data_IF_569826922306
#
_entry.id   IF_569826922306
#
_cell.length_a   1.000
_cell.length_b   1.000
_cell.length_c   1.000
_cell.angle_alpha   90.00
_cell.angle_beta   90.00
_cell.angle_gamma   90.00
#
_symmetry.space_group_name_H-M   'P 1'
#
loop_
_entity.id
_entity.type
_entity.pdbx_description
1 polymer ?
#
# COMPACT_ATOMS: atom_id res chain seq x y z
N UNK A 1 4.20 23.74 21.55
CA UNK A 1 5.89 23.46 21.36
C UNK A 1 5.92 21.46 21.04
N UNK A 2 5.45 20.96 22.08
CA UNK A 2 5.21 19.66 21.25
C UNK A 2 5.42 19.15 19.50
N UNK A 3 4.28 20.00 19.09
CA UNK A 3 3.86 19.93 17.67
C UNK A 3 4.93 20.61 16.70
N UNK A 4 5.61 21.48 17.24
CA UNK A 4 6.32 22.45 16.31
C UNK A 4 8.04 21.43 16.56
N UNK A 5 8.33 20.51 17.09
CA UNK A 5 9.81 20.14 17.72
C UNK A 5 9.15 18.62 17.08
N UNK A 6 8.20 18.00 16.86
CA UNK A 6 7.35 16.79 16.25
C UNK A 6 8.09 17.19 14.25
N UNK A 7 7.15 18.50 13.92
CA UNK A 7 7.90 19.21 12.56
C UNK A 7 9.03 19.35 12.17
N UNK A 8 9.89 19.81 12.96
CA UNK A 8 11.23 20.14 12.81
C UNK A 8 12.16 18.74 12.49
N UNK A 9 11.75 17.85 13.53
CA UNK A 9 12.48 16.49 13.36
C UNK A 9 11.96 15.55 11.82
N UNK A 10 10.55 16.40 11.32
CA UNK A 10 10.07 15.23 10.03
C UNK A 10 11.09 16.02 9.37
N UNK A 11 11.39 17.27 8.91
CA UNK A 11 11.88 18.25 7.92
C UNK A 11 13.36 17.79 7.92
N UNK A 12 14.00 17.78 9.10
CA UNK A 12 15.05 16.65 9.50
C UNK A 12 15.50 15.47 9.00
N UNK A 13 14.75 14.35 9.27
CA UNK A 13 14.55 13.22 8.06
C UNK A 13 14.86 13.86 6.91
N UNK A 14 13.36 14.01 6.26
CA UNK A 14 13.09 14.29 4.56
C UNK A 14 14.51 15.06 3.75
N UNK A 15 15.34 15.35 4.83
CA UNK A 15 16.80 15.94 4.46
C UNK A 15 17.52 15.30 4.38
N UNK A 16 17.75 14.08 5.24
CA UNK A 16 18.54 13.42 4.88
C UNK A 16 18.28 12.01 4.09
N UNK A 17 17.27 12.33 3.22
CA UNK A 17 17.24 11.07 1.85
C UNK A 17 17.72 12.14 0.91
N UNK A 18 18.90 12.20 0.53
CA UNK A 18 20.10 12.61 -0.83
C UNK A 18 19.82 12.11 -1.94
N UNK A 19 19.38 11.01 -2.17
CA UNK A 19 19.78 10.12 -3.32
C UNK A 19 18.00 10.30 -4.15
N UNK A 20 17.55 11.49 -3.84
CA UNK A 20 16.16 11.81 -4.26
C UNK A 20 16.64 12.46 -5.96
N UNK A 21 16.16 11.76 -7.03
CA UNK A 21 15.80 12.20 -8.30
C UNK A 21 15.08 12.49 -8.87
N UNK A 22 14.75 13.69 -9.27
CA UNK A 22 13.93 15.11 -10.00
C UNK A 22 13.91 14.03 -11.97
N UNK A 23 12.97 13.28 -12.35
CA UNK A 23 12.34 12.77 -13.37
C UNK A 23 12.04 13.59 -14.09
N UNK A 24 11.86 13.59 -15.54
CA UNK A 24 11.01 14.10 -16.17
C UNK A 24 9.87 14.04 -16.10
N UNK A 25 8.91 14.85 -16.70
CA UNK A 25 7.43 14.30 -17.04
C UNK A 25 7.36 13.63 -18.11
N UNK A 26 6.64 12.37 -18.04
CA UNK A 26 6.14 11.73 -18.64
C UNK A 26 4.61 11.31 -18.91
N UNK A 27 3.77 10.93 -19.74
CA UNK A 27 2.53 10.64 -19.86
C UNK A 27 2.17 9.29 -19.47
N UNK A 28 3.68 8.18 -20.10
CA UNK A 28 3.23 7.14 -20.20
C UNK A 28 2.29 5.96 -20.62
N UNK A 29 1.57 6.07 -21.65
CA UNK A 29 0.26 5.93 -22.36
C UNK A 29 0.37 4.55 -22.66
N UNK A 30 2.19 4.18 -23.15
CA UNK A 30 2.31 2.83 -23.09
C UNK A 30 2.05 1.89 -22.23
N UNK A 31 2.07 2.40 -20.93
CA UNK A 31 1.66 1.55 -19.19
C UNK A 31 0.22 1.38 -19.21
N UNK A 32 -0.49 2.13 -20.12
CA UNK A 32 -2.07 1.87 -19.81
C UNK A 32 -2.95 1.75 -20.66
N UNK A 33 -2.40 1.69 -22.56
CA UNK A 33 -2.72 1.69 -23.40
C UNK A 33 -2.09 0.81 -24.06
N UNK A 34 -2.89 -0.46 -24.59
CA UNK A 34 -2.13 -1.66 -25.20
C UNK A 34 -1.45 -1.50 -26.72
N UNK A 35 -2.35 -0.31 -27.61
CA UNK A 35 -2.00 0.37 -29.08
C UNK A 35 -2.14 2.06 -28.64
N UNK A 36 -0.66 2.23 -29.05
CA UNK A 36 -0.69 4.05 -29.27
C UNK A 36 -0.71 4.42 -30.52
N UNK A 37 -1.77 5.03 -31.36
CA UNK A 37 -1.59 4.52 -32.89
C UNK A 37 -0.84 6.50 -33.27
N UNK A 38 0.11 6.85 -32.12
CA UNK A 38 0.36 8.01 -32.78
C UNK A 38 -0.16 9.41 -32.23
N UNK A 39 -1.33 8.99 -31.47
CA UNK A 39 -2.12 10.10 -30.63
C UNK A 39 -1.69 11.01 -29.78
N UNK A 40 -2.30 11.90 -29.59
CA UNK A 40 -1.77 12.63 -28.26
C UNK A 40 -1.79 11.80 -26.79
N UNK A 41 -0.90 11.26 -26.14
CA UNK A 41 -0.92 10.63 -24.93
C UNK A 41 -1.75 11.18 -23.71
N UNK A 42 -2.40 12.46 -23.94
CA UNK A 42 -2.82 13.16 -22.99
C UNK A 42 -4.36 12.38 -23.16
N UNK A 43 -5.36 12.35 -23.39
CA UNK A 43 -6.44 11.74 -23.92
C UNK A 43 -6.22 10.17 -23.52
N UNK A 44 -5.57 9.69 -23.67
CA UNK A 44 -5.69 8.34 -23.75
C UNK A 44 -5.22 7.85 -22.47
N UNK A 45 -4.35 8.35 -21.87
CA UNK A 45 -4.04 8.57 -20.36
C UNK A 45 -5.27 8.49 -19.42
N UNK A 46 -5.90 10.08 -19.97
CA UNK A 46 -7.30 10.49 -19.39
C UNK A 46 -8.55 9.80 -19.34
N UNK A 47 -8.30 9.09 -20.54
CA UNK A 47 -9.61 7.69 -21.11
C UNK A 47 -9.28 6.31 -19.82
N UNK A 48 -8.12 5.85 -20.22
CA UNK A 48 -7.87 5.02 -19.62
C UNK A 48 -8.19 5.01 -17.99
N UNK A 49 -7.62 6.47 -17.16
CA UNK A 49 -8.05 6.93 -16.09
C UNK A 49 -9.25 6.45 -15.59
N UNK A 50 -10.24 7.16 -16.75
CA UNK A 50 -12.22 6.97 -16.24
C UNK A 50 -12.01 5.66 -16.32
N UNK A 51 -11.90 4.93 -17.36
CA UNK A 51 -12.39 3.88 -17.44
C UNK A 51 -12.28 2.65 -16.37
N UNK A 52 -10.83 2.71 -15.59
CA UNK A 52 -10.10 2.07 -14.98
C UNK A 52 -11.19 2.26 -13.00
N UNK A 53 -11.85 3.67 -13.08
CA UNK A 53 -12.50 4.18 -12.06
C UNK A 53 -13.83 3.10 -12.19
N UNK A 54 -14.53 3.54 -13.72
CA UNK A 54 -15.53 3.06 -13.96
C UNK A 54 -15.70 1.46 -14.04
N UNK A 55 -14.95 0.87 -14.38
CA UNK A 55 -14.42 -0.85 -14.52
C UNK A 55 -13.22 -0.92 -13.45
N UNK A 56 -13.76 -0.55 -12.07
CA UNK A 56 -12.55 -0.99 -11.28
C UNK A 56 -12.59 -2.16 -10.93
N UNK A 57 -13.46 -3.59 -10.92
CA UNK A 57 -13.65 -4.92 -10.83
C UNK A 57 -12.43 -5.45 -11.46
N UNK A 58 -12.56 -5.17 -13.20
CA UNK A 58 -11.75 -5.61 -14.45
C UNK A 58 -10.05 -4.80 -14.06
N UNK A 59 -10.27 -3.66 -13.53
CA UNK A 59 -9.12 -2.83 -14.07
C UNK A 59 -7.90 -3.61 -12.69
N UNK A 60 -8.75 -4.07 -11.58
CA UNK A 60 -8.24 -4.30 -10.35
C UNK A 60 -8.79 -6.65 -10.11
N UNK A 61 -8.68 -7.05 -11.68
CA UNK A 61 -8.49 -8.71 -11.20
C UNK A 61 -7.37 -9.16 -11.13
N UNK A 62 -8.19 -10.52 -10.59
CA UNK A 62 -7.21 -11.46 -9.84
C UNK A 62 -7.13 -12.24 -11.29
N UNK A 63 -5.96 -12.42 -11.48
CA UNK A 63 -5.92 -13.74 -12.48
C UNK A 63 -5.31 -14.54 -11.95
N UNK A 64 -5.41 -15.81 -12.42
CA UNK A 64 -4.72 -16.97 -12.34
C UNK A 64 -3.89 -17.03 -11.93
N UNK A 65 -2.92 -17.71 -11.01
CA UNK A 65 -1.29 -17.56 -10.81
C UNK A 65 -1.00 -19.13 -10.61
N UNK A 66 -0.85 -20.10 -10.78
CA UNK A 66 -0.16 -21.06 -10.83
C UNK A 66 0.93 -21.14 -10.31
N UNK A 67 1.98 -20.21 -10.29
CA UNK A 67 3.43 -20.75 -9.94
C UNK A 67 3.79 -20.63 -9.00
N UNK A 68 3.10 -20.60 -8.00
CA UNK A 68 3.63 -19.87 -6.61
C UNK A 68 4.58 -20.66 -5.98
N UNK A 69 6.20 -20.59 -5.36
CA UNK A 69 7.02 -20.91 -5.40
C UNK A 69 7.78 -20.36 -4.04
N UNK A 70 7.65 -21.20 -2.73
CA UNK A 70 7.77 -21.03 -1.91
C UNK A 70 9.56 -21.72 -1.39
N UNK A 71 10.52 -20.96 -1.48
CA UNK A 71 11.97 -21.39 -0.88
C UNK A 71 12.26 -20.71 0.61
N UNK A 72 12.67 -21.27 1.26
CA UNK A 72 12.50 -21.14 2.63
C UNK A 72 11.18 -19.86 3.31
N UNK A 73 12.00 -18.97 3.63
CA UNK A 73 11.22 -17.86 3.99
C UNK A 73 10.73 -17.12 2.88
N UNK A 74 11.40 -17.03 1.28
CA UNK A 74 10.70 -16.39 0.38
C UNK A 74 9.86 -17.43 -0.47
N UNK A 75 8.68 -16.01 -0.81
CA UNK A 75 7.63 -17.16 -1.97
C UNK A 75 7.83 -15.75 -2.99
N UNK A 76 7.90 -16.48 -4.15
CA UNK A 76 7.93 -16.04 -5.49
C UNK A 76 6.61 -16.15 -6.51
N UNK A 77 5.95 -15.48 -7.46
CA UNK A 77 5.10 -15.69 -8.37
C UNK A 77 5.41 -14.52 -9.77
N UNK A 78 5.14 -15.10 -10.88
CA UNK A 78 5.20 -14.12 -11.63
C UNK A 78 3.75 -13.50 -11.74
N UNK A 79 3.89 -11.68 -11.48
CA UNK A 79 3.08 -10.79 -11.20
C UNK A 79 1.99 -11.22 -12.44
N UNK A 80 0.89 -10.51 -11.77
CA UNK A 80 -0.79 -10.58 -12.92
C UNK A 80 -0.40 -9.56 -13.86
N UNK A 81 0.22 -7.96 -13.62
CA UNK A 81 0.94 -6.74 -13.82
C UNK A 81 2.00 -7.05 -14.65
N UNK A 82 1.95 -7.43 -16.19
CA UNK A 82 3.59 -7.47 -16.84
C UNK A 82 3.95 -5.81 -17.31
N UNK A 83 5.20 -5.62 -17.13
CA UNK A 83 5.76 -4.23 -17.41
C UNK A 83 7.09 -4.69 -17.83
N UNK A 84 7.57 -3.28 -18.42
CA UNK A 84 8.78 -3.55 -19.21
C UNK A 84 10.14 -3.67 -18.60
N UNK A 85 9.92 -4.29 -17.28
CA UNK A 85 11.32 -4.12 -16.27
C UNK A 85 11.44 -5.77 -15.91
N UNK A 86 11.86 -6.44 -16.20
CA UNK A 86 12.13 -8.04 -16.46
C UNK A 86 11.95 -8.52 -14.75
N UNK A 87 13.00 -8.15 -13.97
CA UNK A 87 12.95 -8.26 -12.43
C UNK A 87 11.54 -7.41 -11.77
N UNK A 88 10.99 -6.72 -11.96
CA UNK A 88 9.63 -6.32 -11.50
C UNK A 88 8.79 -7.13 -11.76
N UNK A 89 8.86 -7.88 -12.86
CA UNK A 89 7.54 -8.81 -13.11
C UNK A 89 7.47 -10.20 -12.46
N UNK A 90 8.63 -10.37 -11.48
CA UNK A 90 8.69 -11.72 -10.17
C UNK A 90 7.94 -11.04 -8.75
N UNK A 91 6.87 -11.07 -8.84
CA UNK A 91 6.31 -10.57 -7.49
C UNK A 91 6.99 -11.58 -6.60
N UNK A 92 7.50 -10.79 -4.98
CA UNK A 92 7.80 -11.75 -4.36
C UNK A 92 7.29 -11.06 -3.03
N UNK A 93 7.36 -12.01 -1.97
CA UNK A 93 7.16 -12.03 -0.27
C UNK A 93 7.87 -12.71 0.74
N UNK A 94 8.22 -12.02 1.72
CA UNK A 94 8.55 -12.95 2.92
C UNK A 94 7.55 -13.78 4.10
N UNK A 95 7.80 -14.77 4.48
CA UNK A 95 6.57 -15.67 4.71
C UNK A 95 7.19 -15.60 6.53
N UNK A 96 6.40 -15.48 7.21
CA UNK A 96 6.43 -15.61 8.88
C UNK A 96 5.23 -16.84 9.00
N UNK A 97 5.37 -17.90 8.93
CA UNK A 97 4.35 -19.08 10.03
C UNK A 97 4.00 -18.95 10.97
N UNK A 98 2.87 -19.46 11.72
CA UNK A 98 2.98 -19.10 13.23
C UNK A 98 3.99 -20.34 13.75
N UNK A 99 4.44 -19.92 14.80
CA UNK A 99 5.24 -20.86 15.55
C UNK A 99 4.08 -21.25 16.95
N UNK A 100 3.57 -22.16 16.44
CA UNK A 100 2.77 -23.32 17.40
C UNK A 100 3.38 -23.48 18.65
N UNK A 101 2.44 -23.15 19.79
CA UNK A 101 3.32 -23.93 20.95
C UNK A 101 3.30 -24.93 21.01
N UNK A 102 4.53 -26.03 21.48
CA UNK A 102 4.77 -27.01 21.67
C UNK A 102 3.75 -27.88 22.85
N UNK A 103 2.60 -27.35 23.17
CA UNK A 103 1.63 -27.28 23.88
C UNK A 103 0.00 -27.07 23.28
N UNK A 104 -0.24 -27.83 22.40
CA UNK A 104 -1.91 -27.90 21.76
C UNK A 104 -2.36 -29.50 22.42
N UNK A 105 -2.72 -29.06 23.21
CA UNK A 105 -3.65 -30.12 24.06
C UNK A 105 -5.20 -29.84 23.44
N UNK A 106 -5.59 -30.97 22.63
CA UNK A 106 -7.25 -30.72 22.32
C UNK A 106 -8.03 -29.93 22.97
N UNK A 107 -8.24 -28.83 22.22
CA UNK A 107 -9.22 -27.11 22.37
C UNK A 107 -9.94 -26.81 20.49
N UNK A 108 -10.84 -26.82 20.41
CA UNK A 108 -11.72 -26.47 19.19
C UNK A 108 -10.43 -25.61 18.35
N UNK A 109 -10.19 -26.50 16.97
CA UNK A 109 -9.44 -25.77 15.91
C UNK A 109 -9.90 -24.50 15.49
N UNK A 110 -9.16 -23.50 16.09
CA UNK A 110 -9.22 -22.11 16.08
C UNK A 110 -8.95 -21.97 14.62
N UNK A 111 -9.58 -21.20 13.85
CA UNK A 111 -9.65 -20.96 12.43
C UNK A 111 -7.90 -20.50 12.17
N UNK A 112 -7.08 -21.01 11.11
CA UNK A 112 -6.14 -20.06 10.99
C UNK A 112 -6.03 -19.25 10.40
N UNK A 113 -5.11 -18.01 10.96
CA UNK A 113 -5.00 -16.62 10.62
C UNK A 113 -3.75 -16.48 10.10
N UNK A 114 -4.14 -15.24 8.96
CA UNK A 114 -2.65 -14.74 7.98
C UNK A 114 -2.75 -13.46 8.11
N UNK A 115 -2.16 -12.76 8.08
CA UNK A 115 -2.19 -10.67 7.28
C UNK A 115 -1.38 -10.92 6.60
N UNK A 116 -1.55 -9.78 5.33
CA UNK A 116 -0.81 -9.62 4.42
C UNK A 116 -0.43 -8.60 4.87
N UNK A 117 1.07 -7.61 5.22
CA UNK A 117 2.11 -6.93 5.80
C UNK A 117 2.48 -6.24 4.35
N UNK A 118 2.15 -4.79 4.13
CA UNK A 118 2.93 -3.89 2.87
C UNK A 118 3.69 -2.87 3.21
N UNK A 119 4.23 -3.15 2.89
CA UNK A 119 5.68 -1.57 4.35
C UNK A 119 5.69 -0.39 2.80
N UNK A 120 6.20 0.56 3.90
CA UNK A 120 6.04 1.60 2.93
C UNK A 120 7.39 1.90 1.79
N UNK A 121 7.22 3.18 1.11
CA UNK A 121 7.88 3.67 -0.04
C UNK A 121 9.46 3.04 0.37
N UNK A 122 9.85 2.75 -0.81
CA UNK A 122 11.67 2.53 -0.20
C UNK A 122 12.18 2.07 1.12
N UNK A 123 10.73 0.89 1.36
CA UNK A 123 11.11 0.02 2.62
C UNK A 123 12.59 -1.29 1.94
N UNK A 124 13.34 -1.23 2.91
CA UNK A 124 14.19 -2.72 2.92
C UNK A 124 13.88 -3.79 3.04
N UNK A 125 14.50 -4.85 3.39
CA UNK A 125 14.10 -6.30 3.71
C UNK A 125 13.95 -6.39 4.76
N UNK A 126 14.64 -5.01 5.58
CA UNK A 126 13.98 -5.49 7.19
C UNK A 126 12.82 -5.06 7.74
N UNK A 127 12.22 -4.11 6.91
CA UNK A 127 11.23 -3.23 6.87
C UNK A 127 10.04 -4.02 7.60
N UNK A 128 9.58 -3.96 8.58
CA UNK A 128 8.29 -4.50 9.09
C UNK A 128 8.61 -6.08 9.79
N UNK A 129 9.66 -6.46 9.23
CA UNK A 129 9.76 -7.91 9.98
C UNK A 129 9.74 -8.10 11.41
N UNK A 130 9.92 -7.04 12.07
CA UNK A 130 9.52 -7.18 13.71
C UNK A 130 8.42 -6.98 13.88
N UNK A 131 7.48 -6.55 13.38
CA UNK A 131 5.97 -6.61 13.27
C UNK A 131 5.11 -8.18 12.46
N UNK A 132 6.40 -8.45 11.52
CA UNK A 132 5.63 -10.24 11.35
C UNK A 132 6.26 -11.15 12.26
N UNK A 133 7.11 -10.96 12.85
CA UNK A 133 7.88 -11.89 13.56
C UNK A 133 6.77 -11.54 15.17
N UNK A 134 6.30 -10.27 15.80
CA UNK A 134 5.36 -10.23 16.33
C UNK A 134 4.41 -11.17 16.45
N UNK A 135 3.24 -10.67 15.36
CA UNK A 135 2.56 -11.39 14.52
C UNK A 135 2.46 -12.69 14.68
N UNK A 136 3.45 -13.74 13.89
CA UNK A 136 3.54 -15.00 14.08
C UNK A 136 4.11 -15.71 15.22
N UNK A 137 4.81 -14.75 15.99
CA UNK A 137 4.53 -15.39 17.71
C UNK A 137 3.23 -15.86 19.01
N UNK A 138 2.32 -14.56 18.06
CA UNK A 138 1.28 -14.74 18.25
C UNK A 138 -0.41 -15.26 17.85
N UNK A 139 -0.03 -16.14 16.67
CA UNK A 139 -0.26 -17.06 16.22
C UNK A 139 -1.32 -16.26 15.12
N UNK A 140 -1.03 -15.72 14.56
CA UNK A 140 -1.14 -15.15 13.25
C UNK A 140 0.04 -15.36 12.21
N UNK A 141 0.24 -16.01 11.11
CA UNK A 141 0.96 -15.74 10.18
C UNK A 141 1.00 -14.49 9.46
N UNK A 142 2.28 -13.91 8.81
CA UNK A 142 2.57 -13.06 8.52
C UNK A 142 3.01 -13.24 7.04
N UNK A 143 2.80 -12.44 6.31
CA UNK A 143 3.23 -12.58 4.52
C UNK A 143 3.85 -11.30 4.20
N UNK A 144 4.87 -10.71 4.32
CA UNK A 144 5.36 -9.15 3.88
C UNK A 144 5.78 -9.18 2.64
N UNK A 145 5.35 -8.61 1.88
CA UNK A 145 4.89 -8.34 0.66
C UNK A 145 5.79 -7.49 -0.02
N UNK A 146 7.34 -7.63 -0.84
CA UNK A 146 7.96 -6.61 -2.13
C UNK A 146 6.99 -5.77 -3.00
N UNK A 147 6.68 -5.03 -2.34
CA UNK A 147 6.23 -4.01 -3.49
C UNK A 147 6.70 -3.44 -5.17
N UNK A 148 6.01 -3.15 -5.94
CA UNK A 148 6.84 -3.15 -7.37
C UNK A 148 7.97 -2.27 -7.25
N UNK A 149 9.24 -2.31 -7.94
CA UNK A 149 10.39 -1.91 -7.79
C UNK A 149 11.00 -1.65 -6.40
N UNK A 150 10.66 -2.39 -5.54
CA UNK A 150 11.04 -2.54 -4.30
C UNK A 150 12.26 -3.74 -4.11
N UNK A 151 13.53 -3.61 -3.79
CA UNK A 151 14.27 -4.84 -3.33
C UNK A 151 14.78 -5.24 -4.57
N UNK A 152 14.57 -6.77 -4.72
CA UNK A 152 14.77 -7.59 -5.74
C UNK A 152 13.82 -7.53 -6.91
N UNK A 153 12.73 -6.60 -6.45
CA UNK A 153 12.30 -6.14 -8.37
C UNK A 153 12.42 -4.64 -8.89
N UNK A 154 13.72 -4.21 -8.24
CA UNK A 154 13.84 -3.05 -8.36
C UNK A 154 15.14 -3.39 -10.02
N UNK A 155 14.60 -2.43 -10.94
CA UNK A 155 15.41 -2.17 -11.80
C UNK A 155 17.34 -1.28 -11.71
N UNK A 156 18.50 -2.40 -12.35
CA UNK A 156 19.51 -1.69 -11.87
C UNK A 156 19.77 -0.28 -11.96
N UNK A 157 19.27 0.24 -12.74
CA UNK A 157 19.41 1.86 -13.08
C UNK A 157 19.05 2.39 -12.25
N UNK A 158 18.21 1.99 -11.78
CA UNK A 158 17.35 3.19 -10.07
C UNK A 158 18.18 2.52 -8.90
N UNK A 159 18.42 3.47 -7.91
CA UNK A 159 18.71 3.25 -6.75
C UNK A 159 17.88 3.24 -5.39
N UNK A 160 16.61 3.34 -5.84
CA UNK A 160 15.30 4.00 -5.15
C UNK A 160 14.18 3.24 -5.66
N UNK A 161 12.85 2.81 -5.17
CA UNK A 161 12.04 2.52 -5.93
C UNK A 161 11.04 3.87 -6.49
N UNK A 162 11.80 4.41 -7.73
CA UNK A 162 11.18 5.33 -8.27
C UNK A 162 10.23 5.28 -9.38
N UNK A 163 10.26 3.79 -9.81
CA UNK A 163 9.18 3.61 -10.45
C UNK A 163 7.66 3.36 -9.95
N UNK A 164 7.62 2.77 -8.80
CA UNK A 164 6.17 3.21 -8.13
C UNK A 164 5.49 4.25 -7.77
N UNK A 165 6.55 5.56 -7.79
CA UNK A 165 5.66 6.25 -7.79
C UNK A 165 6.70 7.63 -8.22
N UNK A 166 5.97 8.31 -9.41
CA UNK A 166 7.26 9.16 -10.40
C UNK A 166 6.38 10.06 -11.01
N UNK A 167 7.23 11.34 -12.12
CA UNK A 167 6.48 11.97 -12.82
C UNK A 167 6.14 11.07 -14.32
N UNK A 168 6.02 10.01 -14.32
CA UNK A 168 5.59 9.18 -15.03
C UNK A 168 4.44 8.62 -14.89
N UNK A 169 3.22 9.42 -15.62
CA UNK A 169 1.90 9.25 -14.76
C UNK A 169 1.17 7.56 -14.99
N UNK A 170 1.42 7.32 -16.16
CA UNK A 170 1.09 5.87 -16.86
C UNK A 170 1.31 4.79 -16.21
N UNK A 171 3.01 5.05 -16.00
CA UNK A 171 3.83 3.96 -14.79
C UNK A 171 3.27 4.16 -13.60
N UNK A 172 3.05 5.08 -12.81
CA UNK A 172 2.32 5.07 -11.37
C UNK A 172 1.22 4.41 -11.10
N UNK A 173 0.19 4.42 -12.87
CA UNK A 173 -0.86 3.97 -12.57
C UNK A 173 -0.90 2.28 -12.31
N UNK A 174 -0.06 1.83 -13.40
CA UNK A 174 0.56 0.79 -13.27
C UNK A 174 0.75 -0.33 -12.30
N UNK A 175 2.26 0.63 -11.61
CA UNK A 175 2.82 -0.27 -11.08
C UNK A 175 1.92 -0.23 -9.54
N UNK A 176 0.88 0.99 -9.06
CA UNK A 176 -0.08 1.18 -7.76
C UNK A 176 -0.83 -0.15 -8.12
N UNK A 177 -1.66 -0.45 -9.50
CA UNK A 177 -2.55 -1.65 -10.05
C UNK A 177 -1.88 -2.86 -9.51
N UNK A 178 -0.30 -2.89 -9.99
CA UNK A 178 0.09 -4.12 -9.97
C UNK A 178 0.53 -4.59 -8.60
N UNK A 179 0.44 -3.45 -7.57
CA UNK A 179 0.57 -3.76 -6.05
C UNK A 179 -0.34 -4.40 -5.67
N UNK A 180 -1.74 -3.57 -5.82
CA UNK A 180 -3.04 -4.23 -5.59
C UNK A 180 -3.30 -5.86 -5.63
N UNK A 181 -2.74 -6.00 -7.08
CA UNK A 181 -3.09 -6.83 -8.04
C UNK A 181 -1.89 -8.23 -7.31
N UNK A 182 -0.77 -8.11 -6.79
CA UNK A 182 0.33 -8.81 -5.98
C UNK A 182 -0.56 -8.86 -4.61
N UNK A 183 -0.82 -8.00 -4.07
CA UNK A 183 -1.60 -8.30 -2.89
C UNK A 183 -2.70 -9.58 -2.68
N UNK A 184 -3.50 -9.19 -3.70
CA UNK A 184 -4.67 -10.42 -3.54
C UNK A 184 -4.23 -11.57 -4.17
N UNK A 185 -2.61 -11.64 -5.28
CA UNK A 185 -2.78 -13.14 -5.15
C UNK A 185 -2.10 -13.86 -3.99
N UNK A 186 -1.29 -13.13 -3.14
CA UNK A 186 -0.81 -12.92 -2.30
C UNK A 186 -1.86 -13.53 -1.14
N UNK A 187 -3.07 -12.96 -0.76
CA UNK A 187 -3.91 -13.31 0.01
C UNK A 187 -4.22 -14.70 -0.87
N UNK A 188 -4.68 -15.16 -2.06
CA UNK A 188 -4.95 -16.46 -2.71
C UNK A 188 -4.24 -17.63 -2.61
N UNK A 189 -2.66 -17.10 -2.16
CA UNK A 189 -1.25 -17.91 -1.66
C UNK A 189 -2.20 -18.47 -0.39
N UNK A 190 -2.40 -17.97 0.63
CA UNK A 190 -2.51 -17.58 1.91
C UNK A 190 -3.69 -18.44 2.16
N UNK A 191 -4.80 -18.10 0.97
CA UNK A 191 -6.26 -19.30 1.51
C UNK A 191 -5.77 -20.70 0.67
N UNK A 192 -4.82 -20.61 0.09
CA UNK A 192 -4.50 -22.48 -0.64
C UNK A 192 -3.82 -23.40 0.63
N UNK A 193 -2.60 -22.10 1.37
CA UNK A 193 -2.06 -22.87 2.46
C UNK A 193 -2.84 -23.41 3.62
N UNK A 194 -4.30 -22.95 3.17
CA UNK A 194 -5.34 -23.72 4.39
C UNK A 194 -5.36 -22.05 5.39
N UNK A 195 -4.77 -20.77 5.40
CA UNK A 195 -5.77 -19.83 6.35
C UNK A 195 -6.90 -18.77 6.05
N UNK A 196 -7.59 -19.69 6.87
CA UNK A 196 -9.38 -19.98 7.30
C UNK A 196 -9.77 -17.88 7.17
N UNK A 197 -8.59 -17.19 7.82
CA UNK A 197 -9.09 -15.69 8.05
C UNK A 197 -8.11 -14.68 7.52
N UNK A 198 -7.83 -14.05 7.08
CA UNK A 198 -6.68 -13.23 6.32
C UNK A 198 -6.93 -12.15 6.17
N UNK A 199 -6.08 -10.84 6.95
CA UNK A 199 -6.06 -9.63 7.19
C UNK A 199 -5.20 -9.14 6.08
N UNK A 200 -5.41 -7.44 5.99
CA UNK A 200 -4.10 -6.95 5.10
C UNK A 200 -3.73 -5.37 6.49
N UNK A 201 -2.84 -5.45 6.72
CA UNK A 201 -1.86 -4.04 6.97
C UNK A 201 -1.02 -3.61 6.14
N UNK A 202 -0.87 -2.12 6.31
CA UNK A 202 0.05 -1.20 5.34
C UNK A 202 0.07 -0.07 6.16
N UNK A 203 1.83 0.22 5.91
CA UNK A 203 2.08 1.65 6.00
C UNK A 203 2.25 2.75 4.98
N UNK A 204 2.04 4.23 5.18
CA UNK A 204 2.47 5.01 3.91
C UNK A 204 1.75 4.75 2.62
N UNK A 205 2.39 4.57 1.58
CA UNK A 205 1.86 3.79 -0.05
C UNK A 205 1.26 2.53 0.07
N UNK A 206 1.68 2.06 1.19
CA UNK A 206 1.61 -0.02 1.41
C UNK A 206 0.04 0.47 1.93
N UNK A 207 -0.52 1.50 3.03
CA UNK A 207 -1.61 1.62 3.44
C UNK A 207 -2.82 1.79 2.45
N UNK A 208 -2.02 2.74 1.51
CA UNK A 208 -3.30 2.84 0.39
C UNK A 208 -3.39 1.71 -0.37
N UNK A 209 -2.20 1.24 -0.81
CA UNK A 209 -2.62 -0.30 -1.60
C UNK A 209 -3.38 -0.99 -0.87
N UNK A 210 -3.01 -1.56 0.48
CA UNK A 210 -3.82 -2.06 1.44
C UNK A 210 -5.29 -1.98 1.46
N UNK A 211 -5.56 -0.87 1.00
CA UNK A 211 -6.99 -0.31 1.65
C UNK A 211 -7.73 -0.75 -0.13
N UNK A 212 -7.05 -0.63 -0.92
CA UNK A 212 -7.25 -0.35 -2.46
C UNK A 212 -7.67 -2.29 -2.60
N UNK A 213 -7.13 -3.08 -1.92
CA UNK A 213 -6.88 -4.18 -2.02
C UNK A 213 -8.56 -4.62 -1.44
N UNK A 214 -8.47 -4.36 0.13
CA UNK A 214 -9.60 -4.26 1.03
C UNK A 214 -10.03 -4.73 0.48
N UNK A 215 -11.26 -3.34 -0.53
CA UNK A 215 -12.34 -3.00 -1.01
C UNK A 215 -12.37 -3.41 -2.77
N UNK A 216 -11.31 -4.05 -2.86
CA UNK A 216 -11.48 -5.03 -3.88
C UNK A 216 -11.48 -6.46 -3.69
N UNK A 217 -11.24 -6.67 -2.77
CA UNK A 217 -10.80 -8.06 -2.43
C UNK A 217 -11.86 -8.57 -1.11
N UNK A 218 -13.36 -9.57 -1.12
CA UNK A 218 -13.78 -9.50 0.35
C UNK A 218 -13.00 -10.89 0.74
N UNK A 219 -12.32 -11.32 0.50
CA UNK A 219 -11.75 -12.82 1.65
C UNK A 219 -10.40 -12.00 2.34
N UNK A 220 -10.43 -10.61 2.20
CA UNK A 220 -9.78 -9.90 3.56
C UNK A 220 -10.54 -9.64 4.60
N UNK A 221 -10.51 -10.40 5.50
CA UNK A 221 -11.57 -9.93 6.51
C UNK A 221 -10.92 -9.08 7.47
N UNK A 222 -10.22 -8.18 7.96
CA UNK A 222 -9.75 -7.52 8.42
C UNK A 222 -8.71 -6.57 8.35
N UNK A 223 -8.86 -5.26 7.91
CA UNK A 223 -8.19 -4.33 7.45
C UNK A 223 -7.26 -2.96 8.79
N UNK A 224 -5.98 -2.87 8.58
CA UNK A 224 -5.00 -1.72 9.21
C UNK A 224 -4.53 -0.65 8.46
N UNK A 225 -4.93 -0.06 8.26
CA UNK A 225 -4.27 1.11 7.37
C UNK A 225 -3.44 2.20 8.04
N UNK A 226 -2.20 2.27 8.00
CA UNK A 226 -1.49 3.09 9.02
C UNK A 226 -1.07 4.17 7.79
N UNK A 227 -1.04 5.53 8.09
CA UNK A 227 -0.81 6.86 7.45
C UNK A 227 -1.16 6.83 6.24
N UNK A 228 -2.55 6.46 6.14
CA UNK A 228 -3.58 6.24 4.95
C UNK A 228 -3.82 7.88 4.22
N UNK A 229 -3.84 8.09 2.82
CA UNK A 229 -4.78 9.28 2.68
C UNK A 229 -5.87 8.90 1.31
N UNK A 230 -6.68 9.64 1.41
CA UNK A 230 -7.43 10.05 0.08
C UNK A 230 -7.00 10.11 -1.69
N UNK A 231 -6.11 10.92 -1.56
CA UNK A 231 -5.72 10.83 -3.32
C UNK A 231 -4.26 10.98 -3.06
N UNK A 232 -3.30 9.80 -3.99
CA UNK A 232 -1.78 10.15 -3.93
C UNK A 232 -1.82 11.32 -4.89
N UNK A 233 -2.23 11.78 -5.68
CA UNK A 233 -1.81 13.06 -5.65
C UNK A 233 -1.69 14.32 -5.02
N UNK A 234 -2.09 14.12 -3.72
CA UNK A 234 -2.33 15.17 -2.64
C UNK A 234 -0.99 14.80 -1.95
N UNK A 235 -1.00 13.40 -1.60
CA UNK A 235 0.34 13.18 -1.14
C UNK A 235 1.71 13.32 -1.84
N UNK A 236 1.47 13.65 -3.14
CA UNK A 236 3.01 13.92 -3.70
C UNK A 236 2.74 15.39 -4.18
N UNK A 237 1.93 15.80 -4.27
CA UNK A 237 1.64 18.00 -4.39
C UNK A 237 2.75 17.88 -2.91
N UNK A 238 1.61 17.37 -1.93
CA UNK A 238 2.27 18.27 -0.35
C UNK A 238 3.08 17.83 0.05
N UNK A 239 3.28 16.52 -0.04
CA UNK A 239 4.15 15.74 1.07
C UNK A 239 5.93 16.12 0.94
N UNK A 240 6.19 15.98 2.05
CA UNK A 240 7.68 16.50 2.13
C UNK A 240 8.63 15.36 1.14
N UNK A 241 8.06 14.26 1.08
CA UNK A 241 9.21 13.16 0.70
C UNK A 241 8.92 12.79 -0.89
N UNK A 242 7.82 13.44 -1.44
CA UNK A 242 7.29 13.65 -3.01
C UNK A 242 8.24 14.93 -3.72
N UNK A 243 8.76 15.75 -2.69
CA UNK A 243 8.59 17.19 -3.63
C UNK A 243 10.06 16.82 -5.47
N UNK A 244 10.38 15.70 -4.75
CA UNK A 244 11.10 15.37 -6.37
C UNK A 244 10.40 14.77 -7.18
N UNK A 245 9.08 14.51 -7.27
CA UNK A 245 8.55 13.81 -8.20
C UNK A 245 7.50 14.83 -8.32
N UNK A 246 6.72 15.97 -7.43
CA UNK A 246 6.10 17.16 -7.77
C UNK A 246 6.62 17.93 -9.05
N UNK A 247 8.13 18.04 -8.56
CA UNK A 247 9.27 19.09 -9.42
C UNK A 247 9.01 18.65 -11.23
N UNK A 248 9.39 16.94 -10.94
CA UNK A 248 9.03 16.49 -12.50
C UNK A 248 7.66 16.70 -13.26
N UNK A 249 6.44 17.22 -11.91
CA UNK A 249 5.24 17.30 -12.86
C UNK A 249 4.44 18.95 -12.76
N UNK A 250 4.67 19.61 -11.76
CA UNK A 250 4.25 20.91 -11.52
C UNK A 250 4.39 21.84 -12.82
N UNK A 251 5.41 21.54 -14.15
CA UNK A 251 5.15 22.29 -15.14
C UNK A 251 4.48 21.75 -16.08
N UNK A 252 3.94 21.23 -15.84
CA UNK A 252 3.06 20.27 -17.23
C UNK A 252 1.46 19.90 -16.72
N UNK A 253 1.48 19.75 -15.48
CA UNK A 253 -0.22 19.32 -14.68
C UNK A 253 -0.39 20.06 -13.48
N UNK A 254 -1.66 20.55 -13.50
CA UNK A 254 -1.85 21.17 -11.85
C UNK A 254 -2.12 19.93 -11.38
N UNK A 255 -2.53 20.13 -9.85
CA UNK A 255 -2.65 19.38 -8.99
C UNK A 255 -4.38 18.19 -9.46
N UNK A 256 -5.06 19.25 -9.34
CA UNK A 256 -6.57 19.06 -9.98
C UNK A 256 -6.32 17.87 -11.33
N UNK A 257 -5.75 18.17 -12.37
CA UNK A 257 -5.18 17.58 -13.67
C UNK A 257 -4.66 16.00 -13.25
N UNK A 258 -3.67 16.38 -12.12
CA UNK A 258 -2.82 14.48 -11.59
C UNK A 258 -3.97 13.92 -10.80
N UNK A 259 -5.03 14.81 -9.61
CA UNK A 259 -5.96 14.03 -9.19
C UNK A 259 -7.03 13.45 -10.42
N UNK A 260 -7.48 13.89 -10.89
CA UNK A 260 -8.21 13.48 -11.84
C UNK A 260 -7.54 11.64 -12.69
N UNK A 261 -6.10 12.26 -13.08
CA UNK A 261 -5.31 11.16 -13.59
C UNK A 261 -5.39 9.63 -12.33
N UNK A 262 -5.07 10.17 -11.80
CA UNK A 262 -4.55 9.23 -10.19
C UNK A 262 -5.35 8.70 -9.66
N UNK A 263 -6.92 9.35 -9.82
CA UNK A 263 -8.33 8.40 -9.16
C UNK A 263 -8.65 7.15 -9.10
N UNK A 264 -7.86 6.13 -9.91
CA UNK A 264 -8.27 4.40 -9.90
C UNK A 264 -7.47 4.35 -8.92
N UNK A 265 -5.84 4.72 -8.27
CA UNK A 265 -5.00 4.66 -7.74
C UNK A 265 -5.19 5.16 -6.11
N UNK A 266 -6.50 5.89 -5.96
CA UNK A 266 -6.11 6.60 -4.67
C UNK A 266 -7.63 6.55 -3.85
N UNK A 267 -7.18 6.10 -2.83
CA UNK A 267 -8.31 5.33 -1.61
C UNK A 267 -9.63 6.12 -2.25
N UNK A 268 -9.80 7.43 -2.03
CA UNK A 268 -11.16 8.20 -1.80
C UNK A 268 -12.00 7.49 -2.48
N UNK A 269 -11.63 7.72 -4.18
CA UNK A 269 -12.37 6.85 -5.29
C UNK A 269 -13.05 6.06 -5.15
N UNK A 270 -12.62 4.63 -3.83
CA UNK A 270 -13.42 3.85 -3.89
C UNK A 270 -13.94 3.39 -2.05
N UNK A 271 -14.15 4.69 -1.60
CA UNK A 271 -14.37 4.58 -0.14
C UNK A 271 -15.89 4.17 -0.35
N UNK A 272 -17.05 4.77 -0.89
CA UNK A 272 -18.11 4.55 -1.41
C UNK A 272 -18.89 3.05 -1.52
N UNK A 273 -17.87 2.23 -1.95
CA UNK A 273 -17.72 0.86 -2.34
C UNK A 273 -17.79 0.34 -0.68
N UNK A 274 -17.66 0.65 0.08
CA UNK A 274 -18.02 0.19 1.85
C UNK A 274 -19.31 -0.04 2.20
N UNK A 275 -20.15 0.50 1.65
CA UNK A 275 -21.93 0.80 1.19
C UNK A 275 -22.85 -0.86 1.51
N UNK A 276 -21.77 -1.61 0.34
CA UNK A 276 -22.35 -2.35 -0.85
C UNK A 276 -22.06 -3.87 -0.41
N UNK A 277 -20.70 -3.39 0.14
CA UNK A 277 -19.38 -4.65 0.55
C UNK A 277 -19.85 -5.21 1.84
N UNK A 278 -19.41 -6.64 2.35
CA UNK A 278 -19.47 -6.87 3.88
C UNK A 278 -19.00 -6.32 4.70
N UNK A 279 -19.76 -6.05 5.69
CA UNK A 279 -19.36 -4.75 7.43
C UNK A 279 -17.85 -6.13 8.04
N UNK A 280 -16.98 -5.74 7.42
CA UNK A 280 -15.16 -6.31 7.75
C UNK A 280 -15.09 -5.27 8.99
N UNK A 281 -13.90 -5.45 10.07
CA UNK A 281 -13.17 -4.58 11.24
C UNK A 281 -12.72 -4.24 10.12
N UNK A 282 -11.94 -2.54 10.38
CA UNK A 282 -10.84 -1.97 9.84
C UNK A 282 -10.93 -0.24 10.70
N UNK A 283 -9.29 -0.55 10.80
CA UNK A 283 -8.42 0.83 11.73
C UNK A 283 -7.77 1.25 10.82
N UNK A 284 -8.10 2.71 11.34
CA UNK A 284 -6.95 3.92 10.73
C UNK A 284 -6.20 4.38 11.77
N UNK A 285 -4.39 4.09 11.29
CA UNK A 285 -3.90 4.78 12.70
C UNK A 285 -3.19 5.95 11.73
N UNK A 286 -3.50 7.01 12.13
CA UNK A 286 -2.49 8.57 11.30
C UNK A 286 -1.87 9.28 12.84
N UNK A 287 -0.77 10.10 12.35
CA UNK A 287 0.11 11.28 13.00
C UNK A 287 -0.55 12.03 12.68
N UNK A 288 -0.94 12.85 13.84
CA UNK A 288 -0.87 13.89 14.02
C UNK A 288 -0.03 15.34 13.23
N UNK A 289 0.87 15.16 13.41
CA UNK A 289 2.12 16.04 12.87
C UNK A 289 2.85 15.18 11.93
N UNK A 290 2.19 14.38 10.62
CA UNK A 290 2.49 14.21 9.68
C UNK A 290 2.81 15.22 8.55
N UNK A 291 4.01 14.91 7.63
CA UNK A 291 4.24 16.20 6.66
C UNK A 291 4.15 15.70 5.70
N UNK A 292 4.63 14.35 5.52
CA UNK A 292 4.56 13.55 4.11
C UNK A 292 3.28 13.01 3.97
N UNK A 293 1.87 12.15 4.79
CA UNK A 293 1.21 12.28 4.16
C UNK A 293 0.53 13.47 5.25
N UNK A 294 0.06 15.07 4.63
CA UNK A 294 -0.52 15.47 5.53
C UNK A 294 -2.15 15.60 6.45
N UNK A 295 -2.49 15.80 7.60
CA UNK A 295 -3.16 14.98 8.56
C UNK A 295 -4.57 15.56 7.99
N UNK A 296 -4.82 16.21 7.11
CA UNK A 296 -5.98 16.83 6.60
C UNK A 296 -6.29 15.77 5.87
N UNK A 297 -5.48 15.25 4.78
CA UNK A 297 -5.90 14.20 3.81
C UNK A 297 -5.94 12.97 4.29
N UNK A 298 -5.65 12.56 5.84
CA UNK A 298 -5.98 11.00 6.72
C UNK A 298 -7.16 11.63 7.17
N UNK A 299 -7.68 12.83 7.50
CA UNK A 299 -9.14 13.38 8.35
C UNK A 299 -10.53 13.24 7.36
N UNK A 300 -9.64 13.54 5.72
CA UNK A 300 -11.26 13.87 4.85
C UNK A 300 -11.29 12.10 4.29
N UNK A 301 -10.24 11.43 4.22
CA UNK A 301 -10.70 10.32 3.80
C UNK A 301 -11.44 9.45 4.89
N UNK A 302 -11.06 9.19 5.96
CA UNK A 302 -11.72 9.20 7.65
C UNK A 302 -12.97 9.00 7.78
N UNK A 303 -13.13 11.00 7.24
CA UNK A 303 -14.60 11.32 7.14
C UNK A 303 -15.57 10.88 5.69
N UNK A 304 -14.98 10.40 4.73
CA UNK A 304 -15.62 10.23 3.97
C UNK A 304 -15.98 8.13 4.37
N UNK A 305 -15.20 7.74 4.63
CA UNK A 305 -15.62 6.32 4.72
C UNK A 305 -16.59 6.25 6.49
N UNK A 306 -16.50 7.06 7.37
CA UNK A 306 -17.43 7.13 8.09
C UNK A 306 -18.84 7.68 7.69
N UNK A 307 -18.98 8.63 6.59
CA UNK A 307 -20.46 8.93 5.91
C UNK A 307 -20.83 7.36 5.22
N UNK A 308 -19.98 6.68 5.32
CA UNK A 308 -20.68 5.08 4.49
C UNK A 308 -21.54 4.76 5.58
N UNK A 309 -20.95 4.95 6.80
CA UNK A 309 -22.10 4.27 7.49
C UNK A 309 -21.47 3.07 8.46
N UNK A 310 -20.21 2.64 7.55
CA UNK A 310 -19.66 1.42 8.68
C UNK A 310 -18.79 1.70 9.53
N UNK A 311 -18.88 1.01 10.79
CA UNK A 311 -17.34 0.89 11.57
C UNK A 311 -16.36 1.02 11.49
N UNK A 312 -15.57 2.32 12.10
CA UNK A 312 -14.32 2.68 11.75
C UNK A 312 -13.68 2.94 13.08
N UNK A 313 -12.56 2.41 13.28
CA UNK A 313 -11.45 2.72 14.64
C UNK A 313 -10.72 3.54 13.95
N UNK A 314 -10.71 4.21 14.83
CA UNK A 314 -9.47 5.61 14.95
C UNK A 314 -8.46 5.78 15.58
N UNK A 315 -7.07 5.87 15.42
CA UNK A 315 -6.44 6.06 16.50
C UNK A 315 -5.58 7.55 15.76
N UNK A 316 -5.35 8.43 16.58
CA UNK A 316 -4.39 9.35 15.82
C UNK A 316 -3.23 9.55 16.91
N UNK A 317 -1.94 9.24 16.65
CA UNK A 317 -0.69 9.27 17.69
C UNK A 317 -0.51 10.98 17.45
N UNK A 318 0.48 11.47 18.40
CA UNK A 318 0.79 12.25 18.00
C UNK A 318 2.63 12.38 18.24
N UNK A 319 2.68 11.97 16.87
CA UNK A 319 4.23 12.04 16.06
C UNK A 319 3.80 12.30 14.48
N UNK A 320 4.97 12.51 13.54
CA UNK A 320 4.52 12.05 12.44
C UNK A 320 5.16 11.53 11.49
N UNK A 321 5.11 11.31 10.16
CA UNK A 321 5.34 10.49 9.33
C UNK A 321 6.41 9.18 9.71
N UNK A 322 7.62 10.26 9.58
CA UNK A 322 8.84 9.65 10.62
C UNK A 322 9.08 9.57 11.20
N UNK A 323 8.76 10.18 12.39
CA UNK A 323 8.94 10.00 13.64
C UNK A 323 8.25 8.59 14.03
N UNK A 324 7.12 8.15 13.31
CA UNK A 324 6.25 7.33 13.73
C UNK A 324 7.34 5.62 14.27
N UNK A 325 8.29 5.52 13.47
CA UNK A 325 9.70 4.77 12.96
C UNK A 325 10.24 4.93 14.39
N UNK A 326 10.08 5.58 15.31
CA UNK A 326 10.82 6.10 16.61
C UNK A 326 10.12 5.70 17.61
N UNK A 327 10.84 5.18 18.53
CA UNK A 327 10.57 5.27 20.43
C UNK A 327 10.15 6.31 20.29
N UNK A 328 8.99 6.59 21.36
CA UNK A 328 8.13 5.45 21.78
C UNK A 328 7.11 5.31 20.62
N UNK A 329 7.17 5.47 19.84
CA UNK A 329 5.52 6.05 19.10
C UNK A 329 5.55 4.34 17.70
N UNK A 330 7.14 3.99 17.85
CA UNK A 330 6.91 2.56 16.93
C UNK A 330 6.08 1.53 17.73
N UNK A 331 6.50 1.76 19.26
CA UNK A 331 6.00 0.44 20.19
C UNK A 331 4.68 0.56 20.23
N UNK A 332 3.79 2.12 19.84
CA UNK A 332 2.69 2.14 20.71
C UNK A 332 1.70 1.78 18.93
N UNK A 333 2.43 2.13 17.79
CA UNK A 333 1.77 2.16 16.67
C UNK A 333 1.68 0.42 16.39
N UNK A 334 2.27 -0.02 16.44
CA UNK A 334 2.77 -1.69 16.49
C UNK A 334 1.93 -2.50 17.51
N UNK A 335 1.52 -2.37 18.46
CA UNK A 335 0.89 -2.67 19.51
C UNK A 335 -0.80 -2.35 19.25
N UNK A 336 -1.10 -1.14 18.26
CA UNK A 336 -2.55 -0.94 18.39
C UNK A 336 -2.74 -1.59 16.73
N UNK A 337 -1.51 -1.81 15.75
CA UNK A 337 -1.91 -3.18 14.59
C UNK A 337 -1.97 -4.56 15.12
N UNK A 338 -1.29 -4.95 16.09
CA UNK A 338 -1.19 -6.47 16.35
C UNK A 338 -2.42 -6.27 17.57
N UNK A 339 -2.83 -5.93 18.29
CA UNK A 339 -4.10 -5.71 18.99
C UNK A 339 -5.04 -5.22 18.63
N UNK A 340 -5.78 -5.56 17.27
CA UNK A 340 -7.06 -5.03 16.81
C UNK A 340 -6.56 -6.19 15.55
N UNK A 341 -5.76 -6.63 15.01
CA UNK A 341 -5.92 -7.90 14.37
C UNK A 341 -6.09 -9.13 15.02
N UNK A 342 -5.43 -9.17 16.10
CA UNK A 342 -5.73 -10.59 17.11
C UNK A 342 -6.82 -10.45 18.07
N UNK A 343 -7.72 -9.27 17.41
CA UNK A 343 -8.77 -9.35 18.21
C UNK A 343 -9.87 -9.45 17.53
N UNK A 344 -9.67 -9.12 15.75
CA UNK A 344 -10.64 -9.39 15.03
C UNK A 344 -10.24 -10.52 13.58
N UNK A 345 -9.19 -10.78 13.44
CA UNK A 345 -9.33 -12.28 12.92
C UNK A 345 -9.04 -13.18 14.02
#
# INVERSE_FOLDING_TARGET
LLGSIIRAQERRHASRDKNRVVRPFEWGAEFVAEHLNGDDPRPVVAAAAREAVARSEEFYALPLIEDFELRGDRLTWTSGIHTSSPENNIASARFFPTQTPKRASEKVESPRRAVVVLPQWNADEESHVALCRLLSRLGIAALRLTLPYHETRRPAETERADFLVSPNVGRTLQSMRQAVVDTRSAVSWLISQGYERVGATGTSIGSCTAFLAFVHDERIDVGVFNHVSGYVADVVWRGISTQHVRAGIEGTLTLEELRALWLPISPMSFAHRLMRLRRRPMRFIAARHDLTFPADLSRDVIAAIKATGVPVNVSWLPCGHYTSGERPWVYLDGWKIVNFLRKNL
#
